data_IF_867976193743
#
_entry.id   IF_867976193743
#
_cell.length_a   1.000
_cell.length_b   1.000
_cell.length_c   1.000
_cell.angle_alpha   90.00
_cell.angle_beta   90.00
_cell.angle_gamma   90.00
#
_symmetry.space_group_name_H-M   'P 1'
#
loop_
_entity.id
_entity.type
_entity.pdbx_description
1 polymer ?
#
# COMPACT_ATOMS: atom_id res chain seq x y z
N UNK A 1 -11.63 9.79 10.75
CA UNK A 1 -11.20 9.81 9.45
C UNK A 1 -9.79 9.56 9.79
N UNK A 2 -8.81 9.24 8.98
CA UNK A 2 -7.29 8.67 9.48
C UNK A 2 -6.50 10.12 9.54
N UNK A 3 -5.68 9.98 9.90
CA UNK A 3 -4.84 11.10 10.62
C UNK A 3 -3.97 11.41 9.25
N UNK A 4 -3.69 12.78 8.93
CA UNK A 4 -2.67 13.25 7.68
C UNK A 4 -1.03 12.15 7.83
N UNK A 5 -0.62 12.38 9.30
CA UNK A 5 0.84 11.29 9.49
C UNK A 5 0.55 10.19 8.80
N UNK A 6 -0.82 9.49 9.36
CA UNK A 6 -0.70 8.06 8.95
C UNK A 6 -0.92 7.98 7.00
N UNK A 7 -1.72 8.49 6.51
CA UNK A 7 -2.22 8.80 5.12
C UNK A 7 -0.40 8.92 4.47
N UNK A 8 0.62 9.98 4.39
CA UNK A 8 1.51 10.26 4.30
C UNK A 8 2.57 9.34 3.99
N UNK A 9 2.37 8.44 5.37
CA UNK A 9 3.42 7.19 5.71
C UNK A 9 2.69 6.14 4.86
N UNK A 10 1.92 5.78 4.73
CA UNK A 10 1.53 4.96 3.93
C UNK A 10 1.57 5.53 2.12
N UNK A 11 1.33 6.66 1.75
CA UNK A 11 1.70 7.05 0.57
C UNK A 11 3.12 6.99 -0.40
N UNK A 12 3.89 7.16 1.34
CA UNK A 12 5.38 7.32 1.16
C UNK A 12 6.37 5.70 0.91
N UNK A 13 5.27 4.91 2.03
CA UNK A 13 5.80 3.49 1.46
C UNK A 13 5.24 2.55 0.19
N UNK A 14 4.06 3.14 -0.15
CA UNK A 14 3.56 2.75 -1.30
C UNK A 14 3.98 3.13 -2.58
N UNK A 15 4.80 4.56 -2.73
CA UNK A 15 5.43 5.01 -3.75
C UNK A 15 7.05 4.29 -3.61
N UNK A 16 7.46 4.25 -2.48
CA UNK A 16 8.83 3.78 -2.41
C UNK A 16 8.89 1.82 -2.95
N UNK A 17 7.73 1.58 -2.65
CA UNK A 17 7.06 0.36 -3.33
C UNK A 17 6.71 -0.15 -4.54
N UNK A 18 6.60 1.08 -5.71
CA UNK A 18 6.32 1.07 -6.79
C UNK A 18 4.73 0.64 -6.70
N UNK A 19 4.14 0.61 -5.52
CA UNK A 19 2.37 0.26 -5.46
C UNK A 19 1.80 1.46 -6.17
N UNK A 20 1.87 2.80 -5.85
CA UNK A 20 1.22 4.30 -6.42
C UNK A 20 2.63 4.89 -7.25
N UNK A 21 1.85 5.30 -7.92
CA UNK A 21 3.03 6.50 -9.14
C UNK A 21 2.95 7.48 -8.43
N UNK A 22 4.10 8.53 -8.69
CA UNK A 22 4.25 10.11 -8.43
C UNK A 22 3.15 10.77 -8.80
N UNK A 23 2.23 10.61 -9.86
CA UNK A 23 0.57 11.35 -10.13
C UNK A 23 0.33 11.03 -9.50
N UNK A 24 -0.20 9.74 -8.86
CA UNK A 24 -0.88 9.24 -7.76
C UNK A 24 -0.98 9.93 -6.27
N UNK A 25 0.05 9.98 -5.90
CA UNK A 25 0.77 10.89 -4.81
C UNK A 25 0.57 12.41 -4.84
N UNK A 26 0.60 13.21 -5.91
CA UNK A 26 0.16 14.50 -6.54
C UNK A 26 -1.13 14.94 -6.03
N UNK A 27 -2.06 13.42 -6.71
CA UNK A 27 -3.28 14.19 -6.97
C UNK A 27 -3.49 13.70 -5.73
N UNK A 28 -3.46 13.23 -4.84
CA UNK A 28 -3.58 12.73 -3.22
C UNK A 28 -3.78 14.37 -2.46
N UNK A 29 -2.39 14.52 -2.60
CA UNK A 29 -1.87 15.62 -2.12
C UNK A 29 -2.43 17.19 -2.51
N UNK A 30 -2.94 17.70 -3.83
CA UNK A 30 -4.42 18.28 -4.23
C UNK A 30 -5.29 18.23 -3.89
N UNK A 31 -5.94 17.15 -3.67
CA UNK A 31 -6.94 16.51 -3.00
C UNK A 31 -7.22 17.65 -1.59
N UNK A 32 -6.16 16.88 -1.09
CA UNK A 32 -6.69 17.52 0.20
C UNK A 32 -5.82 19.31 0.41
N UNK A 33 -5.44 19.74 -0.47
CA UNK A 33 -4.78 21.14 -0.53
C UNK A 33 -6.38 21.73 -1.11
N UNK A 34 -7.42 21.09 -1.45
CA UNK A 34 -8.83 21.75 -2.16
C UNK A 34 -9.61 21.41 -0.85
N UNK A 35 -9.71 20.60 -0.22
CA UNK A 35 -10.63 20.47 1.23
C UNK A 35 -10.74 20.60 2.24
N UNK A 36 -9.15 21.16 2.55
CA UNK A 36 -8.86 21.24 3.97
C UNK A 36 -9.05 23.30 3.99
N UNK A 37 -9.44 23.38 5.10
CA UNK A 37 -9.62 25.30 5.00
C UNK A 37 -7.76 25.52 5.27
N UNK A 38 -7.49 24.84 5.95
CA UNK A 38 -6.03 25.20 6.04
C UNK A 38 -4.89 23.80 6.02
N UNK A 39 -4.58 23.47 5.09
CA UNK A 39 -3.68 22.44 3.99
C UNK A 39 -2.36 22.40 5.40
N UNK A 40 -1.89 21.65 5.63
CA UNK A 40 -0.50 21.44 5.49
C UNK A 40 0.71 21.75 4.64
N UNK A 41 1.80 22.93 4.44
CA UNK A 41 2.58 23.51 4.06
C UNK A 41 3.04 22.04 2.92
N UNK A 42 3.46 21.41 4.06
CA UNK A 42 3.87 20.35 3.04
C UNK A 42 2.86 19.77 2.07
N UNK A 43 1.78 19.89 1.86
CA UNK A 43 1.14 18.91 0.46
C UNK A 43 1.43 19.91 -0.75
N UNK A 44 1.87 21.26 -0.54
CA UNK A 44 2.51 21.98 -1.76
C UNK A 44 3.67 21.56 -2.29
N UNK A 45 4.72 21.08 -0.99
CA UNK A 45 5.64 21.03 -1.29
C UNK A 45 5.33 19.58 -2.64
N UNK A 46 4.54 18.46 -2.18
CA UNK A 46 4.13 16.96 -2.70
C UNK A 46 3.62 17.18 -3.83
N UNK A 47 2.68 18.63 -3.90
CA UNK A 47 1.82 18.95 -5.10
C UNK A 47 3.31 19.30 -6.37
N UNK A 48 3.89 20.42 -5.98
CA UNK A 48 5.10 20.21 -7.08
C UNK A 48 5.83 19.82 -7.25
N UNK A 49 6.13 18.33 -6.74
CA UNK A 49 7.63 16.92 -6.85
C UNK A 49 7.70 17.08 -7.89
N UNK A 50 8.82 17.06 -9.06
CA UNK A 50 8.92 16.74 -10.14
C UNK A 50 9.78 15.06 -10.08
N UNK A 51 9.98 14.60 -8.74
CA UNK A 51 10.41 13.25 -8.83
C UNK A 51 10.10 12.42 -7.79
N UNK A 52 10.07 11.24 -7.21
CA UNK A 52 9.65 10.00 -6.77
C UNK A 52 10.91 11.03 -5.05
N UNK A 53 11.99 11.10 -5.27
CA UNK A 53 12.65 11.78 -3.62
C UNK A 53 12.28 13.28 -3.52
N UNK A 54 11.91 14.03 -4.28
CA UNK A 54 11.49 15.14 -4.05
C UNK A 54 9.72 15.04 -3.13
N UNK A 55 8.98 14.14 -3.89
CA UNK A 55 7.95 13.50 -3.24
C UNK A 55 8.17 12.94 -1.85
N UNK A 56 8.75 11.90 -1.35
CA UNK A 56 9.54 11.29 -0.58
C UNK A 56 9.91 11.98 1.05
N UNK A 57 10.98 13.03 0.37
CA UNK A 57 11.31 14.28 1.50
C UNK A 57 10.28 14.72 1.94
N UNK A 58 9.05 15.43 1.38
CA UNK A 58 7.77 16.06 1.59
C UNK A 58 7.26 15.41 2.36
N UNK A 59 7.15 14.39 1.95
CA UNK A 59 6.02 13.23 3.13
C UNK A 59 6.54 12.42 4.52
N UNK A 60 8.37 12.68 3.98
CA UNK A 60 8.97 12.19 5.54
C UNK A 60 8.52 13.55 6.75
N UNK A 61 8.13 14.64 6.04
CA UNK A 61 8.13 15.48 7.52
C UNK A 61 6.45 15.48 8.00
N UNK A 62 5.80 14.90 7.11
CA UNK A 62 4.23 14.16 7.81
C UNK A 62 3.95 13.44 8.56
N UNK A 63 4.77 12.41 8.63
CA UNK A 63 5.24 10.98 9.05
C UNK A 63 5.05 10.61 10.63
N UNK A 64 5.26 11.98 11.67
CA UNK A 64 6.12 12.11 13.08
C UNK A 64 4.93 11.10 13.55
N UNK A 65 3.81 10.72 13.56
CA UNK A 65 2.41 10.29 14.34
C UNK A 65 1.96 8.98 13.89
N UNK A 66 2.15 8.49 12.49
CA UNK A 66 1.89 7.45 11.75
C UNK A 66 1.55 6.37 12.89
N UNK A 67 0.36 5.73 12.85
CA UNK A 67 -0.14 4.45 13.17
C UNK A 67 0.36 3.75 11.99
N UNK A 68 1.27 2.57 12.60
CA UNK A 68 2.06 1.17 11.78
C UNK A 68 0.33 0.52 11.31
N UNK A 69 -0.19 0.40 12.03
CA UNK A 69 -1.69 -0.46 11.84
C UNK A 69 -2.26 0.08 10.66
N UNK A 70 -2.64 1.55 10.91
CA UNK A 70 -3.20 2.17 10.17
C UNK A 70 -3.05 2.29 8.69
N UNK A 71 -1.47 2.64 9.12
CA UNK A 71 -0.50 2.55 7.71
C UNK A 71 -0.89 1.33 6.33
N UNK A 72 -1.07 0.25 7.82
CA UNK A 72 -1.16 -1.37 6.48
C UNK A 72 -2.24 -1.56 6.23
N UNK A 73 -3.45 -1.07 6.58
CA UNK A 73 -4.22 -1.21 5.90
C UNK A 73 -4.67 -0.25 5.02
N UNK A 74 -4.55 0.84 5.38
CA UNK A 74 -4.51 1.71 3.88
C UNK A 74 -3.50 1.14 2.76
N UNK A 75 -2.53 0.44 2.70
CA UNK A 75 -1.81 -0.15 1.73
C UNK A 75 -2.29 -1.19 1.29
N UNK A 76 -2.92 -2.00 2.53
CA UNK A 76 -3.96 -3.28 1.54
C UNK A 76 -5.04 -2.50 0.71
N UNK A 77 -5.62 -1.25 1.02
CA UNK A 77 -7.25 -0.71 0.34
C UNK A 77 -6.20 -0.52 -0.73
N UNK A 78 -4.69 0.34 -0.85
CA UNK A 78 -4.49 0.47 -2.28
C UNK A 78 -4.36 -0.47 -3.25
N UNK A 79 -3.69 -1.89 -2.71
CA UNK A 79 -3.67 -3.00 -3.44
C UNK A 79 -4.91 -3.62 -4.04
N UNK A 80 -5.84 -3.74 -2.83
CA UNK A 80 -7.53 -3.97 -3.20
C UNK A 80 -8.00 -3.17 -4.15
N UNK A 81 -7.83 -1.78 -4.29
CA UNK A 81 -8.20 -0.68 -5.15
C UNK A 81 -7.95 -1.36 -6.73
N UNK A 82 -6.70 -1.32 -6.84
CA UNK A 82 -6.06 -2.03 -8.04
C UNK A 82 -6.18 -3.25 -8.32
N UNK A 83 -6.61 -4.36 -7.57
CA UNK A 83 -7.53 -5.57 -7.55
C UNK A 83 -8.68 -5.20 -8.51
N UNK A 84 -9.86 -4.63 -7.49
CA UNK A 84 -10.94 -4.37 -8.40
C UNK A 84 -11.09 -3.91 -9.69
N UNK A 85 -10.34 -3.25 -10.33
CA UNK A 85 -9.75 -2.53 -11.53
C UNK A 85 -9.74 -3.66 -12.71
N UNK A 86 -9.16 -5.09 -12.06
CA UNK A 86 -8.67 -5.66 -13.02
C UNK A 86 -7.24 -5.41 -13.26
N UNK A 87 -6.50 -4.58 -12.74
CA UNK A 87 -5.19 -3.73 -12.64
C UNK A 87 -4.32 -4.71 -11.92
N UNK A 88 -4.41 -5.70 -11.83
CA UNK A 88 -3.62 -6.12 -10.41
C UNK A 88 -2.42 -7.26 -11.23
N UNK A 89 -1.25 -7.42 -11.27
CA UNK A 89 0.07 -7.89 -11.07
C UNK A 89 -0.07 -8.98 -9.84
N UNK A 90 -0.18 -10.29 -9.81
CA UNK A 90 -0.32 -11.29 -8.19
C UNK A 90 0.74 -11.11 -7.69
N UNK A 91 2.11 -11.33 -8.63
CA UNK A 91 3.67 -11.28 -8.44
C UNK A 91 4.12 -10.44 -7.66
N UNK A 92 3.84 -9.26 -8.45
CA UNK A 92 3.71 -7.97 -7.73
C UNK A 92 3.32 -7.53 -6.50
N UNK A 93 1.98 -7.89 -6.37
CA UNK A 93 1.10 -7.83 -4.96
C UNK A 93 1.99 -8.52 -3.86
N UNK A 94 2.17 -9.66 -3.85
CA UNK A 94 2.43 -11.22 -3.02
C UNK A 94 3.77 -10.55 -2.61
N UNK A 95 4.76 -10.08 -3.64
CA UNK A 95 6.40 -9.68 -3.06
C UNK A 95 6.25 -8.43 -2.05
N UNK A 96 4.58 -7.09 -2.52
CA UNK A 96 4.51 -6.39 -1.59
C UNK A 96 3.83 -6.56 -0.36
N UNK A 97 2.97 -7.52 -0.33
CA UNK A 97 2.83 -8.12 1.20
C UNK A 97 3.99 -9.06 1.85
N UNK A 98 4.61 -9.57 1.38
CA UNK A 98 5.77 -10.25 2.00
C UNK A 98 6.87 -9.06 2.48
N UNK A 99 7.03 -8.02 1.94
CA UNK A 99 8.00 -6.93 1.74
C UNK A 99 7.06 -6.12 3.49
N UNK A 100 6.13 -6.50 3.15
CA UNK A 100 5.25 -5.51 4.63
C UNK A 100 5.28 -6.62 5.93
N UNK A 101 5.29 -7.78 5.81
CA UNK A 101 5.69 -8.57 6.82
C UNK A 101 6.64 -8.60 7.00
N UNK A 102 7.86 -8.38 6.27
CA UNK A 102 9.06 -8.67 6.71
C UNK A 102 9.54 -6.78 7.30
N UNK A 103 9.39 -5.76 6.69
CA UNK A 103 9.10 -4.64 7.25
C UNK A 103 7.86 -4.32 8.96
N UNK A 104 7.52 -5.28 8.87
CA UNK A 104 6.70 -5.29 10.10
C UNK A 104 5.55 -4.53 10.14
N UNK A 105 4.82 -4.01 8.45
CA UNK A 105 3.38 -3.68 8.45
C UNK A 105 2.75 -4.76 8.59
N UNK A 106 1.95 -5.34 9.67
CA UNK A 106 1.34 -6.28 9.94
C UNK A 106 0.06 -6.21 10.93
N UNK A 107 -1.15 -6.53 10.47
CA UNK A 107 -2.42 -6.02 11.05
C UNK A 107 -2.50 -7.34 12.85
N UNK A 108 -2.17 -8.23 12.44
CA UNK A 108 -1.94 -9.22 13.77
C UNK A 108 -1.47 -10.40 12.74
N UNK A 109 -0.98 -11.63 13.83
CA UNK A 109 -0.86 -13.03 13.38
C UNK A 109 -0.62 -13.37 12.54
N UNK A 110 -2.33 -13.79 12.41
CA UNK A 110 -2.35 -14.54 10.42
C UNK A 110 -1.85 -13.54 9.77
N UNK A 111 -2.42 -12.37 9.22
CA UNK A 111 -2.06 -11.62 7.98
C UNK A 111 -0.58 -12.09 8.27
N UNK A 112 0.19 -11.93 9.44
CA UNK A 112 1.82 -11.91 8.97
C UNK A 112 1.75 -13.37 8.38
N UNK A 113 1.37 -14.51 9.08
CA UNK A 113 1.28 -15.68 8.23
C UNK A 113 1.41 -15.54 6.70
N UNK A 114 0.07 -15.13 6.64
CA UNK A 114 -0.48 -14.90 4.96
C UNK A 114 0.24 -14.47 4.09
N UNK A 115 0.56 -13.03 4.65
CA UNK A 115 1.58 -12.54 4.06
C UNK A 115 2.57 -12.55 3.58
N UNK A 116 3.16 -13.64 4.41
CA UNK A 116 5.00 -14.42 4.23
C UNK A 116 4.82 -15.57 3.06
N UNK A 117 2.99 -16.25 3.27
CA UNK A 117 3.49 -17.33 2.51
C UNK A 117 3.17 -17.52 1.08
N UNK A 118 2.28 -16.13 0.88
CA UNK A 118 1.67 -16.23 -0.73
C UNK A 118 2.65 -16.08 -1.64
N UNK A 119 3.78 -15.21 -1.87
CA UNK A 119 4.67 -15.15 -2.70
C UNK A 119 5.60 -16.53 -3.14
N UNK A 120 5.93 -17.23 -1.59
CA UNK A 120 6.45 -18.58 -1.99
C UNK A 120 5.16 -19.78 -2.80
N UNK A 121 4.14 -19.61 -2.11
CA UNK A 121 3.07 -20.61 -2.69
C UNK A 121 2.83 -20.37 -4.36
N UNK A 122 2.66 -18.87 -4.70
CA UNK A 122 2.54 -18.51 -6.08
C UNK A 122 3.60 -18.87 -6.87
N UNK A 123 4.81 -18.59 -6.23
CA UNK A 123 5.68 -19.00 -7.15
C UNK A 123 5.71 -20.54 -7.25
N UNK A 124 5.82 -21.42 -6.63
CA UNK A 124 5.74 -22.69 -6.62
C UNK A 124 4.56 -23.74 -7.66
N UNK A 125 3.04 -22.93 -7.32
CA UNK A 125 2.17 -23.28 -8.48
C UNK A 125 2.51 -22.78 -9.64
N UNK A 126 2.89 -21.54 -10.22
CA UNK A 126 3.50 -20.70 -11.53
C UNK A 126 4.31 -22.42 -12.05
N UNK A 127 5.27 -22.15 -11.35
CA UNK A 127 6.09 -23.44 -11.38
C UNK A 127 5.69 -24.83 -11.54
N UNK A 128 4.85 -25.01 -11.37
CA UNK A 128 3.70 -26.47 -11.58
C UNK A 128 4.62 -27.20 -11.15
N UNK A 129 5.27 -26.73 -8.90
CA UNK A 129 5.42 -28.02 -8.26
C UNK A 129 4.38 -27.77 -7.63
N UNK A 130 3.90 -27.28 -6.61
CA UNK A 130 2.81 -27.58 -5.68
C UNK A 130 1.60 -26.17 -5.74
N UNK A 131 0.46 -26.90 -6.16
CA UNK A 131 -0.64 -26.12 -5.82
C UNK A 131 -1.16 -25.66 -7.14
N UNK A 132 -2.68 -24.86 -7.54
CA UNK A 132 -2.63 -24.08 -8.05
C UNK A 132 -2.89 -22.66 -8.48
N UNK A 133 -2.59 -22.08 -9.36
CA UNK A 133 -1.97 -20.46 -9.89
C UNK A 133 -3.15 -19.60 -9.24
N UNK A 134 -4.48 -20.45 -10.28
CA UNK A 134 -5.30 -19.94 -10.14
C UNK A 134 -6.21 -19.69 -8.83
N UNK A 135 -6.19 -20.77 -7.87
CA UNK A 135 -6.18 -20.67 -6.32
C UNK A 135 -5.56 -19.91 -5.66
N UNK A 136 -4.45 -20.16 -5.65
CA UNK A 136 -3.71 -18.79 -5.05
C UNK A 136 -3.55 -17.38 -5.36
N UNK A 137 -4.27 -17.18 -6.89
CA UNK A 137 -4.42 -15.55 -6.82
C UNK A 137 -5.72 -15.37 -6.76
N UNK A 138 -6.77 -16.49 -6.11
CA UNK A 138 -8.16 -15.52 -5.21
C UNK A 138 -7.67 -15.75 -3.79
N UNK A 139 -6.93 -16.76 -3.42
CA UNK A 139 -6.68 -16.23 -1.87
C UNK A 139 -5.79 -14.85 -1.84
N UNK A 140 -5.19 -14.57 -2.79
CA UNK A 140 -4.32 -13.43 -2.59
C UNK A 140 -5.31 -12.26 -2.63
N UNK A 141 -6.80 -12.24 -3.59
CA UNK A 141 -7.78 -11.23 -3.78
C UNK A 141 -8.95 -11.35 -2.38
N UNK A 142 -9.09 -12.29 -1.84
CA UNK A 142 -9.68 -12.59 -0.70
C UNK A 142 -8.73 -11.79 0.75
N UNK A 143 -7.81 -12.13 0.66
CA UNK A 143 -6.95 -11.64 2.05
C UNK A 143 -7.03 -10.03 1.48
N UNK A 144 -7.09 -9.34 0.55
CA UNK A 144 -6.97 -8.12 0.01
C UNK A 144 -8.39 -7.74 0.67
N UNK A 145 -9.42 -8.13 -0.09
CA UNK A 145 -11.01 -7.71 0.52
C UNK A 145 -11.12 -8.03 1.63
N UNK A 146 -10.60 -9.22 2.30
CA UNK A 146 -10.57 -9.19 3.95
C UNK A 146 -10.46 -8.28 5.02
N UNK A 147 -9.28 -7.37 4.33
CA UNK A 147 -8.48 -6.56 5.04
C UNK A 147 -9.10 -5.18 4.68
N UNK A 148 -9.25 -4.94 3.47
CA UNK A 148 -9.90 -3.09 2.91
C UNK A 148 -10.69 -2.77 3.59
N UNK A 149 -11.67 -3.92 4.09
CA UNK A 149 -13.04 -3.27 4.64
C UNK A 149 -13.32 -3.59 6.40
N UNK A 150 -12.14 -3.64 6.57
CA UNK A 150 -12.41 -3.62 8.02
C UNK A 150 -11.88 -2.17 8.46
N UNK A 151 -13.11 -1.89 9.24
CA UNK A 151 -12.75 -0.09 9.85
C UNK A 151 -13.22 -0.01 11.11
#
# INVERSE_FOLDING_TARGET
>A
MMNLATEALAYKKALLWNVVTLPEVIQWADHLITVEDNPDPQLYEISLANNNHQANDALTELTKEASILDVTYKIIEMLARKASKNDINYKFTADILYRMACENFILDEDSQFEMSRLTDALYLAEEKIYGDPEEIKTEIRQFLNQYATKK
#
